data_IF_686495753081
#
_entry.id   IF_686495753081
#
_cell.length_a   1.000
_cell.length_b   1.000
_cell.length_c   1.000
_cell.angle_alpha   90.00
_cell.angle_beta   90.00
_cell.angle_gamma   90.00
#
_symmetry.space_group_name_H-M   'P 1'
#
loop_
_entity.id
_entity.type
_entity.pdbx_description
1 polymer ?
#
# COMPACT_ATOMS: atom_id res chain seq x y z
N UNK A 1 0.28 -5.10 -7.65
CA UNK A 1 1.02 -4.90 -6.48
C UNK A 1 2.09 -6.03 -6.99
N UNK A 2 3.38 -5.69 -6.67
CA UNK A 2 4.52 -6.43 -6.74
C UNK A 2 5.72 -7.27 -5.92
N UNK A 3 5.84 -8.32 -6.19
CA UNK A 3 6.15 -9.52 -4.94
C UNK A 3 7.57 -9.41 -4.29
N UNK A 4 8.78 -8.56 -5.20
CA UNK A 4 9.86 -8.26 -4.79
C UNK A 4 10.67 -9.35 -3.71
N UNK A 5 10.87 -10.70 -4.49
CA UNK A 5 11.17 -11.79 -3.71
C UNK A 5 10.65 -11.76 -2.20
N UNK A 6 9.69 -11.38 -1.70
CA UNK A 6 9.48 -11.06 0.18
C UNK A 6 9.05 -12.66 -0.45
N UNK A 7 9.36 -13.32 1.06
CA UNK A 7 9.09 -15.16 0.99
C UNK A 7 7.67 -15.03 1.31
N UNK A 8 6.82 -13.90 1.58
CA UNK A 8 5.34 -14.09 1.70
C UNK A 8 4.50 -13.77 0.57
N UNK A 9 3.58 -14.47 0.57
CA UNK A 9 2.72 -14.64 -0.44
C UNK A 9 1.62 -13.14 -0.60
N UNK A 10 1.84 -12.03 0.19
CA UNK A 10 1.21 -11.16 0.34
C UNK A 10 1.81 -10.33 1.36
N UNK A 11 0.72 -9.12 1.61
CA UNK A 11 0.75 -8.13 3.01
C UNK A 11 -0.35 -7.59 3.73
N UNK A 12 -0.38 -6.98 4.54
CA UNK A 12 -1.89 -6.85 5.56
C UNK A 12 -2.30 -5.22 5.25
N UNK A 13 -3.43 -4.59 4.76
CA UNK A 13 -3.78 -3.60 5.09
C UNK A 13 -3.12 -3.10 6.39
N UNK A 14 -2.85 -1.84 6.29
CA UNK A 14 -2.56 -0.79 7.66
C UNK A 14 -3.29 0.13 7.75
N UNK A 15 -3.64 0.33 9.05
CA UNK A 15 -5.00 1.46 9.77
C UNK A 15 -4.15 3.16 9.03
N UNK A 16 -3.26 3.05 9.17
CA UNK A 16 -1.88 4.16 8.91
C UNK A 16 -0.74 4.27 8.36
N UNK A 17 -0.20 4.90 7.37
CA UNK A 17 0.82 5.02 6.55
C UNK A 17 2.38 4.97 7.31
N UNK A 18 2.60 3.73 8.25
CA UNK A 18 3.66 3.10 9.02
C UNK A 18 3.46 1.84 9.23
N UNK A 19 4.53 1.00 9.62
CA UNK A 19 4.78 -0.51 9.25
C UNK A 19 4.07 -1.15 10.48
N UNK A 20 4.11 -0.85 11.47
CA UNK A 20 3.54 -1.20 12.68
C UNK A 20 1.77 -0.69 12.81
N UNK A 21 0.74 0.20 11.73
CA UNK A 21 -0.22 0.30 11.99
C UNK A 21 -1.26 -1.04 11.43
N UNK A 22 -0.85 -2.14 11.79
CA UNK A 22 -0.80 -3.58 10.85
C UNK A 22 -1.89 -4.33 12.21
N UNK A 23 -3.19 -5.16 11.63
CA UNK A 23 -3.82 -5.87 12.21
C UNK A 23 -3.50 -6.94 11.75
N UNK A 24 -2.74 -8.13 11.93
CA UNK A 24 -3.06 -9.30 11.08
C UNK A 24 -3.53 -10.29 11.31
N UNK A 25 -4.82 -10.01 10.62
CA UNK A 25 -6.04 -10.70 10.54
C UNK A 25 -6.46 -11.44 9.01
N UNK A 26 -6.74 -12.15 9.05
CA UNK A 26 -7.28 -12.48 8.04
C UNK A 26 -8.05 -11.88 6.95
N UNK A 27 -9.36 -10.90 7.02
CA UNK A 27 -9.88 -10.25 6.60
C UNK A 27 -9.09 -8.86 5.79
N UNK A 28 -7.79 -8.78 6.40
CA UNK A 28 -6.99 -7.85 6.46
C UNK A 28 -5.59 -7.96 5.36
N UNK A 29 -5.73 -9.29 5.10
CA UNK A 29 -4.73 -10.32 3.93
C UNK A 29 -4.85 -9.62 2.83
N UNK A 30 -3.98 -9.79 1.70
CA UNK A 30 -3.55 -8.95 0.31
C UNK A 30 -3.02 -10.06 -0.52
N UNK A 31 -3.15 -10.65 -1.01
CA UNK A 31 -2.25 -11.14 -2.08
C UNK A 31 -1.53 -10.43 -2.63
N UNK A 32 -0.07 -10.69 -3.18
CA UNK A 32 0.58 -10.38 -4.34
C UNK A 32 -0.20 -10.56 -5.40
N UNK A 33 0.04 -9.80 -6.62
CA UNK A 33 -0.65 -9.41 -7.70
C UNK A 33 -2.00 -9.20 -7.78
N UNK A 34 -3.12 -8.97 -6.22
CA UNK A 34 -4.37 -8.32 -6.19
C UNK A 34 -3.76 -7.10 -7.47
N UNK A 35 -5.40 -6.72 -7.60
CA UNK A 35 -5.32 -4.96 -7.92
C UNK A 35 -5.83 -4.37 -7.08
N UNK A 36 -5.66 -3.26 -7.03
CA UNK A 36 -6.16 -2.26 -6.07
C UNK A 36 -6.62 -0.94 -6.48
N UNK A 37 -7.95 -0.84 -5.95
CA UNK A 37 -8.02 0.61 -6.14
C UNK A 37 -7.39 1.64 -5.58
N UNK A 38 -6.77 2.53 -6.01
CA UNK A 38 -6.56 3.91 -5.21
C UNK A 38 -7.08 4.93 -5.07
N UNK A 39 -7.33 5.21 -3.85
CA UNK A 39 -8.20 6.26 -3.29
C UNK A 39 -7.51 7.74 -3.13
N UNK A 40 -6.29 7.95 -2.85
CA UNK A 40 -5.86 9.07 -2.30
C UNK A 40 -3.79 8.38 -1.77
N UNK A 41 -2.57 9.07 -2.16
CA UNK A 41 -1.28 9.33 -1.75
C UNK A 41 -1.08 9.97 -0.46
N UNK A 42 -0.09 9.26 0.14
CA UNK A 42 0.55 10.12 2.02
C UNK A 42 1.65 9.83 1.52
N UNK A 43 2.30 10.64 2.65
CA UNK A 43 3.76 10.43 3.09
C UNK A 43 3.90 9.92 4.39
N UNK A 44 4.52 8.75 4.92
CA UNK A 44 4.42 8.16 5.84
C UNK A 44 5.84 7.46 6.50
N UNK A 45 6.46 6.45 7.01
CA UNK A 45 7.57 5.89 7.33
C UNK A 45 7.84 5.33 6.19
N UNK A 46 9.57 5.16 6.04
CA UNK A 46 10.28 5.26 5.43
C UNK A 46 10.08 3.30 4.95
N UNK A 47 9.99 2.68 3.55
CA UNK A 47 9.75 1.16 3.84
C UNK A 47 10.95 0.68 2.57
N UNK A 48 11.93 -0.15 2.79
CA UNK A 48 12.39 -0.88 1.95
C UNK A 48 13.78 0.16 1.35
N UNK A 49 14.77 -0.21 0.29
CA UNK A 49 16.36 0.15 0.18
C UNK A 49 16.09 1.32 -0.38
N UNK A 50 15.16 2.59 -0.85
CA UNK A 50 15.54 3.56 -1.04
C UNK A 50 14.54 4.53 -0.23
N UNK A 51 14.33 3.95 1.28
CA UNK A 51 13.84 4.89 2.01
C UNK A 51 12.37 5.23 1.70
N UNK A 52 11.71 4.70 0.91
CA UNK A 52 10.59 5.17 -0.32
C UNK A 52 9.53 5.37 1.20
N UNK A 53 9.20 6.74 1.11
CA UNK A 53 8.08 6.96 1.86
C UNK A 53 6.76 7.18 1.63
N UNK A 54 5.99 6.95 0.02
CA UNK A 54 5.23 7.03 -0.83
C UNK A 54 4.20 5.92 0.08
N UNK A 55 2.91 6.64 0.83
CA UNK A 55 1.77 5.46 0.95
C UNK A 55 0.64 5.53 -0.08
N UNK A 56 -0.28 4.43 -0.24
CA UNK A 56 -0.92 4.78 -0.61
C UNK A 56 -2.50 4.20 0.45
N UNK A 57 -3.55 4.92 0.07
CA UNK A 57 -4.56 4.71 0.49
C UNK A 57 -5.46 3.97 -0.40
N UNK A 58 -5.72 2.61 -0.11
CA UNK A 58 -6.41 1.38 -1.39
C UNK A 58 -7.69 0.82 -0.81
N UNK A 59 -8.07 0.55 -1.93
CA UNK A 59 -9.33 -0.52 -1.68
C UNK A 59 -8.58 -1.97 -2.87
N UNK A 60 -8.79 -2.98 -2.23
CA UNK A 60 -8.35 -4.61 -2.97
C UNK A 60 -9.72 -4.53 -3.43
N UNK A 61 -9.17 -4.74 -4.76
CA UNK A 61 -10.54 -5.84 -5.56
C UNK A 61 -10.89 -6.99 -5.44
N UNK A 62 -9.91 -7.69 -4.98
CA UNK A 62 -10.27 -9.36 -4.61
C UNK A 62 -9.89 -10.28 -3.31
N UNK A 63 -9.70 -11.23 -3.16
CA UNK A 63 -9.28 -12.02 -2.28
C UNK A 63 -9.66 -11.40 -0.55
N UNK A 64 -9.13 -11.75 0.05
CA UNK A 64 -10.08 -12.25 1.65
C UNK A 64 -10.05 -10.22 2.24
N UNK A 65 -9.29 -9.39 2.09
CA UNK A 65 -9.62 -7.76 2.09
C UNK A 65 -10.14 -7.02 0.92
N UNK A 66 -10.63 -7.86 0.14
CA UNK A 66 -12.17 -7.25 -0.91
C UNK A 66 -12.98 -6.30 -0.32
N UNK A 67 -12.92 -5.35 -0.35
CA UNK A 67 -13.86 -3.76 -0.35
C UNK A 67 -13.24 -2.94 1.18
N UNK A 68 -12.28 -4.04 1.53
CA UNK A 68 -11.79 -2.99 2.60
C UNK A 68 -10.50 -1.76 2.66
N UNK A 69 -10.55 -0.93 3.48
CA UNK A 69 -9.59 0.40 3.12
C UNK A 69 -8.86 0.40 3.86
N UNK A 70 -7.69 0.49 3.47
CA UNK A 70 -6.36 0.33 4.07
C UNK A 70 -5.14 0.94 3.63
N UNK A 71 -3.82 1.56 4.17
CA UNK A 71 -2.44 1.46 3.49
C UNK A 71 -2.04 0.42 3.47
N UNK A 72 -1.21 0.71 1.42
CA UNK A 72 -0.22 0.27 1.52
C UNK A 72 1.10 1.13 1.29
N UNK A 73 2.31 0.98 1.34
CA UNK A 73 3.64 1.52 1.03
C UNK A 73 3.96 1.38 -0.39
N UNK A 74 4.03 2.36 -1.17
CA UNK A 74 4.28 2.45 -2.58
C UNK A 74 5.41 1.10 -3.29
N UNK A 75 6.05 0.58 -2.21
CA UNK A 75 7.00 -0.35 -2.54
C UNK A 75 6.04 -1.29 -2.95
N UNK A 76 5.14 -1.79 -2.33
CA UNK A 76 4.60 -3.19 -3.06
C UNK A 76 3.64 -2.74 -3.81
N UNK A 77 3.28 -1.69 -4.54
CA UNK A 77 2.53 -1.30 -5.52
C UNK A 77 3.39 -1.23 -6.77
N UNK A 78 2.86 -1.27 -8.31
CA UNK A 78 3.61 -1.38 -9.60
C UNK A 78 3.38 0.02 -10.13
N UNK A 79 3.15 1.15 -9.24
CA UNK A 79 2.72 2.48 -9.72
C UNK A 79 4.06 3.12 -10.27
N UNK A 80 3.57 4.19 -11.60
CA UNK A 80 4.88 5.06 -12.06
C UNK A 80 5.27 5.52 -11.70
N UNK A 81 5.24 5.80 -10.39
CA UNK A 81 6.30 6.84 -10.00
C UNK A 81 7.65 6.25 -9.73
N UNK A 82 8.61 7.37 -9.20
CA UNK A 82 9.66 6.91 -8.52
C UNK A 82 9.59 6.99 -7.25
N UNK A 83 10.21 6.09 -6.13
CA UNK A 83 10.67 6.30 -4.99
C UNK A 83 11.02 7.67 -4.99
N UNK A 84 9.72 7.99 -3.54
CA UNK A 84 9.76 9.36 -2.96
C UNK A 84 9.71 10.27 -4.01
N UNK A 85 8.62 10.30 -4.87
CA UNK A 85 7.94 10.91 -5.73
C UNK A 85 6.19 10.83 -5.49
N UNK A 86 5.36 11.74 -5.79
CA UNK A 86 3.67 11.65 -6.28
C UNK A 86 3.48 10.74 -7.21
N UNK A 87 2.75 9.98 -6.74
CA UNK A 87 2.02 9.48 -7.95
C UNK A 87 1.14 10.28 -9.10
N UNK A 88 1.21 9.79 -10.41
CA UNK A 88 0.51 10.46 -11.35
C UNK A 88 -0.70 10.63 -11.72
N UNK A 89 -1.80 11.11 -11.56
CA UNK A 89 -3.29 11.11 -11.21
C UNK A 89 -3.62 10.81 -10.08
N UNK A 90 -2.72 10.37 -8.74
CA UNK A 90 -3.33 9.90 -8.09
C UNK A 90 -3.66 11.62 -7.06
N UNK A 91 -4.87 11.76 -6.76
CA UNK A 91 -4.78 13.03 -5.31
C UNK A 91 -3.97 12.45 -3.78
N UNK A 92 -3.42 13.68 -3.34
CA UNK A 92 -3.08 13.53 -2.16
C UNK A 92 -4.42 13.45 -1.18
N UNK A 93 -4.40 12.58 0.09
CA UNK A 93 -4.78 12.27 1.22
C UNK A 93 -5.21 13.59 1.89
N UNK A 94 -6.25 14.06 2.31
CA UNK A 94 -6.48 15.53 2.89
C UNK A 94 -5.01 15.76 4.19
N UNK A 95 -4.54 16.32 3.92
CA UNK A 95 -3.01 17.17 4.81
C UNK A 95 -3.45 18.23 5.28
N UNK A 96 -4.51 18.21 6.58
CA UNK A 96 -4.82 19.61 7.04
C UNK A 96 -3.70 20.03 7.23
#
# INVERSE_FOLDING_TARGET
MDADNDPYSGIYLRNFAWMSAVDRVYYRFVYYGTTVELICGDWGEAVGPYTNRRWHLVTPLDGPAKGQVGYIADRYLNTPNSANQPTPGEPECWQD
#
